data_IF_697197138134
#
_entry.id   IF_697197138134
#
_cell.length_a   1.000
_cell.length_b   1.000
_cell.length_c   1.000
_cell.angle_alpha   90.00
_cell.angle_beta   90.00
_cell.angle_gamma   90.00
#
_symmetry.space_group_name_H-M   'P 1'
#
loop_
_entity.id
_entity.type
_entity.pdbx_description
1 polymer ?
#
# COMPACT_ATOMS: atom_id res chain seq x y z
N UNK A 1 19.53 6.52 -5.72
CA UNK A 1 18.75 5.93 -4.19
C UNK A 1 19.61 5.97 -3.31
N UNK A 2 21.02 5.74 -3.15
CA UNK A 2 21.81 6.05 -2.31
C UNK A 2 21.75 7.26 -1.44
N UNK A 3 21.87 8.22 -2.50
CA UNK A 3 21.73 9.72 -1.81
C UNK A 3 20.83 9.73 -0.93
N UNK A 4 19.62 9.52 -1.36
CA UNK A 4 18.09 9.05 -0.59
C UNK A 4 18.42 8.78 0.51
N UNK A 5 19.13 7.53 0.80
CA UNK A 5 19.45 6.24 2.08
C UNK A 5 20.28 7.09 3.07
N UNK A 6 21.46 8.53 3.02
CA UNK A 6 21.71 9.04 2.97
C UNK A 6 21.17 9.94 4.19
N UNK A 7 20.68 10.58 3.20
CA UNK A 7 19.57 11.98 3.76
C UNK A 7 18.56 11.02 4.76
N UNK A 8 18.36 10.03 4.45
CA UNK A 8 17.20 9.07 5.38
C UNK A 8 18.01 8.98 6.72
N UNK A 9 19.16 8.67 6.76
CA UNK A 9 20.07 8.25 7.96
C UNK A 9 20.22 9.42 8.95
N UNK A 10 20.63 10.73 8.03
CA UNK A 10 20.95 12.05 8.69
C UNK A 10 19.65 12.74 9.62
N UNK A 11 18.51 12.00 8.53
CA UNK A 11 17.00 12.80 9.48
C UNK A 11 16.65 11.65 10.41
N UNK A 12 17.26 10.37 10.90
CA UNK A 12 17.32 9.37 12.08
C UNK A 12 15.82 8.20 11.66
N UNK A 13 15.77 8.69 10.42
CA UNK A 13 14.63 7.35 9.48
C UNK A 13 15.56 6.20 9.63
N UNK A 14 14.91 4.68 10.39
CA UNK A 14 15.74 3.99 10.41
C UNK A 14 14.36 2.38 9.71
N UNK A 15 13.40 3.13 8.49
CA UNK A 15 13.09 1.82 7.61
C UNK A 15 12.48 2.74 6.31
N UNK A 16 12.35 1.82 5.34
CA UNK A 16 12.45 2.16 4.15
C UNK A 16 11.43 1.62 3.42
N UNK A 17 10.20 2.36 3.26
CA UNK A 17 9.00 1.54 2.46
C UNK A 17 9.21 2.08 1.02
N UNK A 18 9.72 0.72 0.04
CA UNK A 18 9.92 0.62 -1.05
C UNK A 18 8.84 0.28 -2.33
N UNK A 19 7.89 0.88 -3.11
CA UNK A 19 7.14 0.09 -3.85
C UNK A 19 7.50 -0.53 -4.90
N UNK A 20 7.80 -1.93 -4.58
CA UNK A 20 8.53 -2.67 -5.73
C UNK A 20 7.57 -3.62 -7.02
N UNK A 21 6.28 -3.34 -6.39
CA UNK A 21 5.31 -3.93 -7.41
C UNK A 21 4.43 -2.61 -7.11
N UNK A 22 3.84 -1.55 -8.14
CA UNK A 22 2.66 -0.38 -7.99
C UNK A 22 2.11 -0.87 -9.23
N UNK A 23 1.74 -1.97 -10.17
CA UNK A 23 1.06 -2.41 -10.71
C UNK A 23 1.20 -4.10 -10.39
N UNK A 24 0.84 -5.14 -11.56
CA UNK A 24 1.20 -6.21 -12.08
C UNK A 24 2.53 -6.27 -12.68
N UNK A 25 3.13 -5.93 -12.13
CA UNK A 25 4.78 -5.82 -12.39
C UNK A 25 5.92 -5.92 -11.56
N UNK A 26 7.33 -6.01 -11.28
CA UNK A 26 8.04 -6.31 -10.41
C UNK A 26 9.17 -5.78 -10.55
N UNK A 27 10.09 -5.29 -9.50
CA UNK A 27 11.10 -4.88 -9.37
C UNK A 27 12.16 -6.13 -9.44
N UNK A 28 11.88 -7.05 -9.47
CA UNK A 28 12.66 -8.55 -9.31
C UNK A 28 12.09 -9.39 -10.65
N UNK A 29 12.99 -10.59 -10.49
CA UNK A 29 12.59 -11.54 -11.37
C UNK A 29 11.60 -12.56 -11.17
N UNK A 30 10.16 -12.33 -11.27
CA UNK A 30 9.02 -12.94 -10.68
C UNK A 30 8.62 -13.66 -12.16
N UNK A 31 8.01 -14.66 -11.36
CA UNK A 31 7.45 -15.79 -12.14
C UNK A 31 5.69 -15.49 -12.59
N UNK A 32 5.42 -14.70 -11.86
CA UNK A 32 4.16 -14.41 -11.75
C UNK A 32 3.75 -12.71 -12.73
N UNK A 33 4.87 -12.05 -13.04
CA UNK A 33 4.60 -10.31 -13.17
C UNK A 33 6.43 -10.43 -14.51
N UNK A 34 5.89 -9.28 -15.30
CA UNK A 34 7.07 -8.79 -16.16
C UNK A 34 8.02 -8.08 -15.46
N UNK A 35 9.12 -7.85 -15.66
CA UNK A 35 9.91 -6.63 -15.11
C UNK A 35 9.54 -5.32 -15.12
N UNK A 36 9.13 -4.67 -14.28
CA UNK A 36 8.34 -2.80 -14.23
C UNK A 36 9.42 -2.12 -15.57
N UNK A 37 8.39 -1.44 -16.66
CA UNK A 37 8.70 -0.13 -16.70
C UNK A 37 9.54 0.49 -16.55
N UNK A 38 9.27 0.91 -15.34
CA UNK A 38 10.03 2.05 -14.41
C UNK A 38 11.41 1.49 -14.59
N UNK A 39 12.23 0.78 -14.67
CA UNK A 39 13.76 0.39 -14.43
C UNK A 39 14.17 0.98 -15.67
N UNK A 40 13.92 -0.17 -16.77
CA UNK A 40 14.37 0.29 -18.28
C UNK A 40 13.50 0.63 -19.17
N UNK A 41 12.35 1.34 -19.12
CA UNK A 41 11.70 2.35 -19.86
C UNK A 41 10.69 1.15 -20.75
N UNK A 42 11.16 -0.22 -20.09
CA UNK A 42 10.39 -1.16 -21.16
C UNK A 42 9.95 -1.84 -20.50
N UNK A 43 8.56 -2.44 -20.38
CA UNK A 43 7.90 -3.67 -19.67
C UNK A 43 8.73 -5.00 -19.88
N UNK A 44 8.81 -5.63 -19.21
CA UNK A 44 9.69 -7.54 -19.19
C UNK A 44 10.82 -6.95 -19.73
N UNK A 45 11.64 -6.23 -19.53
CA UNK A 45 13.07 -5.93 -20.11
C UNK A 45 14.09 -6.44 -18.87
N UNK A 46 14.41 -7.03 -18.73
CA UNK A 46 15.71 -7.59 -17.44
C UNK A 46 16.71 -6.33 -17.58
N UNK A 47 17.10 -5.85 -16.22
CA UNK A 47 17.89 -4.58 -16.31
C UNK A 47 19.11 -5.43 -16.11
N UNK A 48 19.77 -6.90 -16.26
CA UNK A 48 21.19 -7.40 -15.98
C UNK A 48 21.33 -7.45 -15.01
N UNK A 49 20.73 -7.05 -13.88
CA UNK A 49 21.29 -7.23 -12.57
C UNK A 49 20.25 -7.27 -11.29
N UNK A 50 19.91 -7.60 -10.11
CA UNK A 50 18.80 -7.98 -9.43
C UNK A 50 18.66 -6.66 -8.75
N UNK A 51 17.38 -6.25 -9.04
CA UNK A 51 17.29 -4.49 -8.42
C UNK A 51 16.73 -4.48 -6.91
N UNK A 52 16.03 -5.43 -6.50
CA UNK A 52 15.51 -5.33 -5.14
C UNK A 52 16.87 -6.20 -3.99
N UNK A 53 17.63 -6.68 -4.85
CA UNK A 53 18.89 -7.52 -3.99
C UNK A 53 19.25 -6.01 -3.63
N UNK A 54 19.56 -5.28 -4.68
CA UNK A 54 20.38 -4.12 -4.69
C UNK A 54 20.07 -3.17 -3.61
N UNK A 55 18.55 -3.10 -4.09
CA UNK A 55 17.79 -1.88 -2.66
C UNK A 55 17.98 -2.52 -1.24
N UNK A 56 17.82 -3.85 -1.01
CA UNK A 56 17.84 -4.19 -0.04
C UNK A 56 19.02 -4.16 0.59
N UNK A 57 20.18 -4.57 -0.02
CA UNK A 57 21.52 -4.47 0.82
C UNK A 57 22.00 -2.76 0.75
N UNK A 58 21.66 -2.29 0.33
CA UNK A 58 22.08 -0.78 0.05
C UNK A 58 21.48 -0.18 1.59
N UNK A 59 20.06 -0.63 1.77
CA UNK A 59 19.45 -0.21 2.83
C UNK A 59 19.74 -0.79 4.34
N UNK A 60 20.12 -2.13 3.80
CA UNK A 60 20.70 -2.61 5.35
C UNK A 60 21.57 -2.44 5.76
N UNK A 61 22.63 -1.87 4.51
CA UNK A 61 24.46 -1.36 4.53
C UNK A 61 24.20 -0.07 5.81
N UNK A 62 22.93 0.63 5.46
CA UNK A 62 22.91 1.77 6.44
C UNK A 62 22.18 1.33 7.91
N UNK A 63 21.79 0.23 7.89
CA UNK A 63 21.15 -0.24 9.16
C UNK A 63 19.38 0.30 9.34
N UNK A 64 18.72 0.19 8.26
CA UNK A 64 17.43 0.16 7.98
C UNK A 64 17.11 -0.68 7.91
N UNK A 65 15.64 -0.84 8.26
CA UNK A 65 15.08 -1.78 7.80
C UNK A 65 14.11 -1.51 6.15
N UNK A 66 13.90 -2.70 5.65
CA UNK A 66 13.50 -2.34 3.66
C UNK A 66 12.09 -3.13 3.82
N UNK A 67 11.00 -2.83 4.28
CA UNK A 67 9.45 -2.67 3.85
C UNK A 67 9.46 -3.08 2.41
N UNK A 68 9.18 -4.12 1.54
CA UNK A 68 8.34 -4.48 -0.05
C UNK A 68 7.10 -4.10 0.19
N UNK A 69 6.78 -2.54 -0.50
CA UNK A 69 5.53 -2.18 -0.58
C UNK A 69 5.12 -2.83 -2.02
N UNK A 70 4.21 -3.43 -2.08
CA UNK A 70 3.00 -3.62 -3.21
C UNK A 70 1.68 -3.16 -3.05
N UNK A 71 0.89 -2.73 -4.34
CA UNK A 71 -0.25 -2.75 -4.74
C UNK A 71 -0.78 -4.01 -5.08
N UNK A 72 -1.59 -4.36 -4.33
CA UNK A 72 -2.26 -5.71 -4.50
C UNK A 72 -3.31 -5.99 -5.76
N UNK A 73 -3.60 -4.98 -5.87
CA UNK A 73 -5.06 -5.56 -7.14
C UNK A 73 -4.72 -4.54 -8.36
N UNK A 74 -3.93 -3.67 -8.28
CA UNK A 74 -3.47 -2.87 -9.73
C UNK A 74 -3.07 -3.64 -10.55
N UNK A 75 -3.60 -3.28 -12.22
CA UNK A 75 -2.96 -4.05 -12.98
C UNK A 75 -2.16 -3.02 -13.74
N UNK A 76 -3.71 -1.85 -14.38
CA UNK A 76 -2.57 -1.06 -15.13
C UNK A 76 -3.95 0.24 -14.96
N UNK A 77 -3.00 1.56 -15.07
CA UNK A 77 -4.07 2.85 -15.33
C UNK A 77 -3.85 3.46 -16.69
N UNK A 78 -4.74 4.15 -17.07
CA UNK A 78 -5.17 4.69 -18.29
C UNK A 78 -5.27 6.30 -17.95
N UNK A 79 -4.82 7.45 -18.86
CA UNK A 79 -5.19 8.62 -18.50
C UNK A 79 -6.53 9.29 -18.74
N UNK A 80 -7.10 8.55 -19.73
CA UNK A 80 -8.53 8.55 -19.97
C UNK A 80 -9.95 7.58 -20.44
N UNK A 81 -10.74 7.46 -20.37
CA UNK A 81 -11.71 6.35 -20.62
C UNK A 81 -12.02 5.75 -21.80
N UNK A 82 -11.46 7.09 -23.00
CA UNK A 82 -11.03 6.84 -24.65
C UNK A 82 -9.65 6.08 -24.84
N UNK A 83 -8.74 6.14 -23.79
CA UNK A 83 -7.55 5.50 -24.20
C UNK A 83 -7.51 3.77 -24.02
N UNK A 84 -6.95 3.35 -24.83
CA UNK A 84 -7.09 1.99 -24.64
C UNK A 84 -5.71 1.28 -23.65
N UNK A 85 -6.31 0.27 -22.88
CA UNK A 85 -4.86 -0.24 -22.16
C UNK A 85 -3.85 -0.80 -22.73
N UNK A 86 -3.03 -0.71 -22.83
CA UNK A 86 -1.84 -1.95 -23.17
C UNK A 86 -2.10 -3.26 -22.87
N UNK A 87 -1.80 -4.41 -23.76
CA UNK A 87 -1.85 -5.50 -23.59
C UNK A 87 -1.38 -6.23 -22.65
N UNK A 88 -2.08 -6.98 -21.84
CA UNK A 88 -1.64 -8.11 -21.09
C UNK A 88 -0.04 -8.46 -21.70
N UNK A 89 0.89 -8.63 -20.53
CA UNK A 89 1.73 -9.32 -20.86
C UNK A 89 1.54 -11.26 -20.29
N UNK A 90 1.75 -11.94 -21.27
CA UNK A 90 1.45 -13.35 -20.62
C UNK A 90 1.37 -13.85 -19.62
N UNK A 91 1.67 -13.55 -18.46
CA UNK A 91 2.44 -14.01 -17.34
C UNK A 91 1.09 -13.49 -16.63
N UNK A 92 0.24 -12.19 -16.96
CA UNK A 92 -0.94 -12.51 -16.30
C UNK A 92 -2.39 -12.25 -16.83
N UNK A 93 -3.01 -13.45 -16.34
CA UNK A 93 -4.23 -13.84 -16.77
C UNK A 93 -5.56 -13.53 -17.06
N UNK A 94 -5.64 -13.02 -18.54
CA UNK A 94 -6.69 -12.09 -18.69
C UNK A 94 -7.94 -12.39 -17.88
N UNK A 95 -8.63 -13.88 -17.37
CA UNK A 95 -9.47 -14.32 -16.79
C UNK A 95 -9.64 -13.65 -15.31
N UNK A 96 -8.68 -13.35 -15.25
CA UNK A 96 -8.60 -12.92 -13.67
C UNK A 96 -8.45 -11.02 -13.41
N UNK A 97 -8.50 -10.60 -14.48
CA UNK A 97 -9.00 -9.08 -14.76
C UNK A 97 -10.19 -8.00 -15.06
N UNK A 98 -10.30 -7.39 -14.83
CA UNK A 98 -11.31 -6.82 -14.67
C UNK A 98 -10.97 -4.93 -15.29
N UNK A 99 -11.67 -4.49 -16.40
CA UNK A 99 -11.22 -3.02 -16.75
C UNK A 99 -12.51 -2.20 -16.24
N UNK A 100 -12.27 -1.25 -16.00
CA UNK A 100 -12.76 0.00 -15.90
C UNK A 100 -12.40 1.13 -16.61
N UNK A 101 -13.32 2.32 -16.75
CA UNK A 101 -12.83 3.43 -17.43
C UNK A 101 -11.19 4.30 -17.05
N UNK A 102 -10.91 4.19 -16.48
CA UNK A 102 -9.05 4.95 -15.91
C UNK A 102 -8.34 3.58 -15.63
N UNK A 103 -8.94 1.98 -14.94
CA UNK A 103 -7.93 1.09 -14.45
C UNK A 103 -8.54 -0.19 -14.34
N UNK A 104 -7.17 -0.66 -14.80
CA UNK A 104 -7.25 -2.18 -15.01
C UNK A 104 -7.15 -2.90 -13.46
N UNK A 105 -7.49 -3.45 -12.99
CA UNK A 105 -7.30 -4.42 -12.07
C UNK A 105 -7.54 -5.79 -11.76
N UNK A 106 -6.68 -6.62 -10.98
CA UNK A 106 -7.32 -7.91 -10.74
C UNK A 106 -8.85 -8.15 -9.96
N UNK A 107 -9.05 -9.31 -10.61
CA UNK A 107 -10.74 -9.03 -9.41
C UNK A 107 -10.80 -9.67 -8.00
N UNK A 108 -11.07 -8.65 -7.04
CA UNK A 108 -10.88 -9.32 -5.92
C UNK A 108 -12.06 -10.41 -5.77
N UNK A 109 -13.20 -10.52 -6.63
CA UNK A 109 -14.16 -11.36 -5.81
C UNK A 109 -13.76 -13.24 -6.41
N UNK A 110 -12.42 -12.82 -7.06
CA UNK A 110 -12.07 -14.39 -7.77
C UNK A 110 -10.94 -15.26 -6.29
N UNK A 111 -11.27 -16.28 -5.95
CA UNK A 111 -10.49 -16.83 -5.24
C UNK A 111 -8.83 -16.83 -5.80
N UNK A 112 -9.10 -17.48 -7.21
CA UNK A 112 -7.51 -17.69 -7.94
C UNK A 112 -6.66 -16.21 -7.63
N UNK A 113 -7.35 -15.41 -7.73
CA UNK A 113 -6.58 -13.50 -7.58
C UNK A 113 -6.06 -13.44 -6.33
N UNK A 114 -6.75 -13.79 -4.88
CA UNK A 114 -6.26 -14.13 -3.83
C UNK A 114 -5.45 -15.08 -3.69
N UNK A 115 -5.08 -16.58 -4.45
CA UNK A 115 -4.54 -17.26 -4.48
C UNK A 115 -3.12 -16.67 -5.15
N UNK A 116 -2.99 -15.91 -6.36
CA UNK A 116 -1.70 -15.06 -7.15
C UNK A 116 -1.14 -14.16 -6.38
N UNK A 117 -2.20 -13.64 -5.70
CA UNK A 117 -1.28 -12.18 -4.80
C UNK A 117 -0.58 -13.22 -3.29
N UNK A 118 -1.33 -13.43 -2.58
CA UNK A 118 -0.18 -14.90 -1.91
C UNK A 118 0.67 -15.22 -1.97
N UNK A 119 0.82 -16.02 -3.75
CA UNK A 119 1.90 -16.67 -4.29
C UNK A 119 2.82 -15.52 -4.52
N UNK A 120 2.50 -14.01 -4.81
CA UNK A 120 3.76 -13.28 -5.23
C UNK A 120 4.48 -13.17 -3.93
N UNK A 121 3.78 -13.06 -3.05
CA UNK A 121 4.19 -12.27 -0.96
C UNK A 121 5.27 -13.64 -0.79
N UNK A 122 4.51 -15.02 -1.23
CA UNK A 122 5.64 -15.95 -0.81
C UNK A 122 7.01 -16.16 -1.57
N UNK A 123 6.31 -15.61 -3.22
CA UNK A 123 7.78 -15.79 -3.64
C UNK A 123 8.53 -14.47 -3.73
N UNK A 124 8.10 -13.15 -2.65
CA UNK A 124 9.34 -12.06 -2.55
C UNK A 124 10.15 -12.46 -1.28
N UNK A 125 9.05 -12.82 0.08
CA UNK A 125 9.51 -13.31 1.40
C UNK A 125 10.82 -14.47 1.53
N UNK A 126 10.27 -15.08 -0.02
CA UNK A 126 11.40 -16.37 0.21
C UNK A 126 12.61 -16.12 -0.35
N UNK A 127 12.55 -15.30 -2.07
CA UNK A 127 13.97 -14.97 -2.68
C UNK A 127 14.43 -13.59 -1.67
N UNK A 128 13.85 -12.99 -1.34
CA UNK A 128 14.96 -11.74 -0.83
C UNK A 128 14.48 -11.73 0.98
N UNK A 129 15.69 -10.67 1.84
CA UNK A 129 15.32 -10.26 3.07
C UNK A 129 14.96 -9.01 2.96
N UNK A 130 14.32 -9.15 3.32
CA UNK A 130 12.92 -7.87 3.38
C UNK A 130 12.39 -8.19 5.13
N UNK A 131 12.51 -7.03 5.47
CA UNK A 131 12.20 -6.97 6.94
C UNK A 131 10.46 -6.95 6.72
N UNK A 132 10.04 -6.32 6.01
CA UNK A 132 8.51 -6.38 6.13
C UNK A 132 7.88 -5.98 4.80
N UNK A 133 6.54 -6.66 4.49
CA UNK A 133 5.83 -6.46 3.21
C UNK A 133 4.23 -5.70 3.78
N UNK A 134 4.40 -4.58 2.70
CA UNK A 134 3.64 -3.68 2.91
C UNK A 134 2.07 -3.33 2.20
N UNK A 135 1.29 -3.46 2.26
CA UNK A 135 0.07 -3.28 1.28
C UNK A 135 -0.62 -1.39 1.60
N UNK A 136 -0.79 -1.00 0.37
CA UNK A 136 -1.52 -0.11 0.51
C UNK A 136 -2.82 0.04 0.65
N UNK A 137 -3.86 1.40 0.15
CA UNK A 137 -5.35 1.36 0.07
C UNK A 137 -5.95 1.11 -1.37
N UNK A 138 -5.00 0.36 -1.93
CA UNK A 138 -5.75 0.18 -2.88
C UNK A 138 -6.22 -1.48 -2.96
N UNK A 139 -7.58 -1.67 -2.65
CA UNK A 139 -8.00 -2.84 -2.78
C UNK A 139 -9.42 -3.17 -3.75
N UNK A 140 -10.52 -3.01 -3.50
CA UNK A 140 -12.02 -2.55 -4.67
C UNK A 140 -11.52 -1.18 -5.16
N UNK A 141 -11.36 -0.50 -6.63
CA UNK A 141 -11.15 0.06 -7.46
C UNK A 141 -12.10 1.25 -6.99
N UNK A 142 -11.16 2.61 -6.63
CA UNK A 142 -12.34 3.78 -6.57
C UNK A 142 -12.37 4.03 -7.99
N UNK A 143 -13.84 3.93 -8.28
CA UNK A 143 -14.62 4.15 -9.43
C UNK A 143 -14.70 5.58 -9.99
N UNK A 144 -14.86 6.15 -11.08
CA UNK A 144 -15.51 7.37 -11.75
C UNK A 144 -17.09 7.72 -11.40
N UNK A 145 -17.88 8.77 -11.43
CA UNK A 145 -18.80 9.28 -11.44
C UNK A 145 -19.49 8.35 -12.49
N UNK A 146 -20.71 7.58 -11.97
CA UNK A 146 -21.10 6.76 -13.00
C UNK A 146 -20.82 5.60 -13.25
N UNK A 147 -19.76 5.08 -12.61
CA UNK A 147 -19.11 3.78 -12.55
C UNK A 147 -19.60 3.07 -11.61
N UNK A 148 -20.18 1.60 -12.01
CA UNK A 148 -20.65 0.49 -11.13
C UNK A 148 -19.41 -0.45 -11.01
N UNK A 149 -18.90 -1.09 -10.06
CA UNK A 149 -17.93 -2.62 -9.82
C UNK A 149 -19.36 -4.07 -10.57
N UNK A 150 -18.38 -4.34 -11.27
CA UNK A 150 -18.86 -5.35 -12.42
C UNK A 150 -18.17 -6.78 -12.11
N UNK A 151 -19.29 -7.28 -10.36
CA UNK A 151 -18.43 -8.10 -10.16
C UNK A 151 -20.11 -8.85 -9.43
N UNK A 152 -21.30 -8.63 -10.13
CA UNK A 152 -22.60 -9.63 -9.74
C UNK A 152 -22.80 -10.90 -10.11
N UNK A 153 -22.07 -11.12 -11.21
CA UNK A 153 -21.28 -12.70 -11.25
C UNK A 153 -21.00 -13.33 -10.75
N UNK A 154 -19.85 -12.81 -10.38
CA UNK A 154 -18.72 -13.57 -9.14
C UNK A 154 -19.87 -13.92 -7.64
N UNK A 155 -20.42 -12.45 -7.85
CA UNK A 155 -21.48 -12.72 -6.40
C UNK A 155 -22.61 -13.89 -6.30
N UNK A 156 -23.05 -13.85 -7.87
CA UNK A 156 -23.79 -14.82 -7.71
C UNK A 156 -23.60 -16.55 -7.49
N UNK A 157 -22.00 -16.58 -8.00
CA UNK A 157 -21.50 -17.70 -7.96
C UNK A 157 -20.90 -18.58 -6.99
N UNK A 158 -20.02 -17.14 -5.63
CA UNK A 158 -19.67 -17.33 -4.59
C UNK A 158 -20.62 -16.66 -3.47
N UNK A 159 -20.88 -16.07 -3.36
CA UNK A 159 -21.65 -15.08 -2.59
C UNK A 159 -23.08 -15.76 -1.81
N UNK A 160 -23.28 -17.30 -1.53
CA UNK A 160 -24.25 -17.85 -1.35
C UNK A 160 -24.36 -17.81 0.35
N UNK A 161 -22.99 -17.22 1.11
CA UNK A 161 -23.03 -17.12 2.16
C UNK A 161 -23.26 -15.85 2.95
N UNK A 162 -23.39 -14.78 2.27
CA UNK A 162 -23.38 -13.61 2.18
C UNK A 162 -25.19 -12.79 1.82
N UNK A 163 -26.11 -11.86 2.82
CA UNK A 163 -27.08 -11.27 2.38
C UNK A 163 -27.25 -10.05 1.60
N UNK A 164 -26.03 -9.28 1.51
CA UNK A 164 -25.44 -8.33 0.48
C UNK A 164 -24.10 -8.27 -0.08
N UNK A 165 -23.95 -7.69 -1.19
CA UNK A 165 -22.78 -7.92 -2.24
C UNK A 165 -21.65 -6.92 -1.66
N UNK A 166 -22.16 -5.80 -0.86
CA UNK A 166 -21.09 -5.24 -0.09
C UNK A 166 -20.46 -5.80 0.89
N UNK A 167 -21.12 -7.00 2.15
CA UNK A 167 -20.47 -8.05 2.97
C UNK A 167 -19.49 -9.17 2.02
N UNK A 168 -19.98 -9.53 0.95
CA UNK A 168 -19.27 -10.62 0.22
C UNK A 168 -17.62 -9.88 -0.30
N UNK A 169 -17.93 -8.70 -1.56
CA UNK A 169 -17.11 -7.94 -1.31
C UNK A 169 -15.61 -7.43 -0.26
N UNK A 170 -16.19 -6.72 0.91
CA UNK A 170 -15.51 -7.06 2.42
C UNK A 170 -14.98 -8.52 2.44
N UNK A 171 -15.28 -9.61 2.83
CA UNK A 171 -15.04 -10.83 3.07
C UNK A 171 -14.45 -11.11 1.84
N UNK A 172 -14.21 -11.09 0.66
CA UNK A 172 -13.23 -11.42 -0.25
C UNK A 172 -11.83 -10.45 -0.13
N UNK A 173 -11.82 -9.15 0.37
CA UNK A 173 -10.27 -8.58 0.94
C UNK A 173 -9.95 -8.88 1.84
N UNK A 174 -10.89 -9.54 2.87
CA UNK A 174 -10.24 -9.90 4.37
C UNK A 174 -9.59 -11.50 4.00
N UNK A 175 -10.19 -12.39 2.88
CA UNK A 175 -9.77 -13.27 2.61
C UNK A 175 -8.68 -13.51 2.09
N UNK A 176 -8.23 -12.34 1.28
CA UNK A 176 -6.80 -12.17 0.62
C UNK A 176 -6.32 -11.58 1.71
N UNK A 177 -6.03 -10.78 2.52
CA UNK A 177 -5.31 -10.54 4.17
C UNK A 177 -5.26 -11.78 4.70
N UNK A 178 -6.03 -12.60 4.84
CA UNK A 178 -5.68 -13.93 5.78
C UNK A 178 -4.26 -14.55 4.91
N UNK A 179 -4.96 -15.26 3.45
CA UNK A 179 -3.89 -15.99 2.86
C UNK A 179 -2.48 -14.98 2.96
N UNK A 180 -2.36 -13.70 2.57
CA UNK A 180 -0.99 -13.29 3.14
C UNK A 180 -0.33 -13.81 4.43
N UNK A 181 -1.28 -13.46 5.36
CA UNK A 181 -0.68 -13.96 6.88
C UNK A 181 -0.58 -15.09 7.07
N UNK A 182 -1.45 -16.22 6.07
CA UNK A 182 -0.69 -17.24 6.49
C UNK A 182 0.28 -17.84 5.93
N UNK A 183 0.56 -17.43 5.02
CA UNK A 183 2.20 -17.46 3.67
C UNK A 183 2.89 -16.89 4.90
N UNK A 184 3.02 -15.69 5.14
CA UNK A 184 4.07 -15.18 6.23
C UNK A 184 4.39 -15.41 7.00
N UNK A 185 3.51 -16.13 7.88
CA UNK A 185 3.54 -16.83 9.60
C UNK A 185 4.07 -18.32 9.30
N UNK A 186 3.88 -19.01 8.31
CA UNK A 186 4.39 -19.92 7.34
C UNK A 186 5.58 -20.22 7.47
N UNK A 187 6.09 -18.97 6.01
CA UNK A 187 7.22 -19.14 5.59
C UNK A 187 8.58 -18.36 6.12
N UNK A 188 8.04 -17.06 6.60
CA UNK A 188 9.30 -16.28 7.74
C UNK A 188 8.15 -15.23 8.44
N UNK A 189 7.96 -16.10 9.20
CA UNK A 189 7.28 -15.27 10.72
C UNK A 189 8.02 -14.15 11.14
N UNK A 190 9.17 -13.57 11.12
CA UNK A 190 9.69 -12.51 11.34
C UNK A 190 9.68 -11.21 10.59
N UNK A 191 8.71 -11.33 8.82
CA UNK A 191 8.13 -10.42 8.47
C UNK A 191 7.53 -9.86 8.76
N UNK A 192 7.09 -8.69 9.11
CA UNK A 192 6.29 -7.23 9.15
C UNK A 192 4.89 -7.49 8.02
N UNK A 193 4.07 -7.67 8.64
CA UNK A 193 2.75 -7.05 7.62
C UNK A 193 2.76 -5.98 8.14
N UNK A 194 2.40 -4.93 7.08
CA UNK A 194 1.69 -3.77 7.61
C UNK A 194 0.83 -3.25 6.48
N UNK A 195 -0.36 -2.86 6.83
CA UNK A 195 -1.60 -2.16 5.75
C UNK A 195 -1.47 -0.67 5.83
N UNK A 196 -1.95 0.52 5.03
CA UNK A 196 -1.33 1.76 4.58
C UNK A 196 -2.96 1.76 4.69
N UNK A 197 -3.98 1.66 4.95
CA UNK A 197 -5.35 2.28 4.62
C UNK A 197 -5.69 3.87 4.85
N UNK A 198 -6.54 4.21 3.94
CA UNK A 198 -6.70 5.57 4.16
C UNK A 198 -7.33 5.96 5.27
N UNK A 199 -7.33 7.36 5.73
CA UNK A 199 -7.30 8.00 6.89
C UNK A 199 -8.75 7.96 7.40
N UNK A 200 -9.58 8.13 6.35
CA UNK A 200 -11.10 7.45 6.59
C UNK A 200 -11.63 6.60 6.24
N UNK A 201 -12.06 5.84 7.36
CA UNK A 201 -12.76 4.56 7.88
C UNK A 201 -13.80 4.68 6.92
N UNK A 202 -14.62 5.01 7.03
CA UNK A 202 -15.93 4.81 6.13
C UNK A 202 -15.71 4.59 4.83
N UNK A 203 -14.64 5.31 3.90
CA UNK A 203 -14.42 4.96 2.75
C UNK A 203 -13.86 3.82 2.92
N UNK A 204 -12.64 3.07 3.57
CA UNK A 204 -12.36 2.04 3.35
C UNK A 204 -13.55 0.94 3.30
N UNK A 205 -14.63 1.00 4.36
CA UNK A 205 -15.11 0.30 4.55
C UNK A 205 -16.40 -0.01 3.91
N UNK A 206 -17.00 0.93 3.26
CA UNK A 206 -17.90 1.09 2.30
C UNK A 206 -17.79 1.48 0.90
N UNK A 207 -16.16 1.96 0.40
CA UNK A 207 -15.79 2.16 -1.35
C UNK A 207 -15.01 1.18 -1.60
N UNK A 208 -13.85 0.74 -0.52
CA UNK A 208 -12.70 0.57 -0.60
C UNK A 208 -13.19 -1.46 -0.34
N UNK A 209 -13.93 -1.85 0.67
CA UNK A 209 -14.61 -2.92 1.20
C UNK A 209 -13.62 -3.45 1.92
N UNK A 210 -12.59 -2.32 2.55
CA UNK A 210 -11.43 -2.84 3.34
C UNK A 210 -12.10 -2.66 4.94
N UNK A 211 -12.39 -3.88 5.46
CA UNK A 211 -12.29 -4.08 6.35
C UNK A 211 -11.61 -4.24 8.19
N UNK A 212 -11.11 -3.00 7.64
CA UNK A 212 -9.23 -2.53 8.32
C UNK A 212 -9.72 -3.02 10.10
N UNK A 213 -11.13 -2.69 10.71
CA UNK A 213 -11.35 -3.44 11.81
C UNK A 213 -10.91 -4.46 12.19
N UNK A 214 -11.58 -5.80 11.34
CA UNK A 214 -11.51 -6.87 11.55
C UNK A 214 -10.55 -7.77 11.63
N UNK A 215 -9.45 -7.05 10.66
CA UNK A 215 -7.94 -7.35 10.05
C UNK A 215 -7.39 -7.03 11.54
N UNK A 216 -7.42 -5.85 12.38
CA UNK A 216 -6.20 -5.75 13.47
C UNK A 216 -7.38 -6.69 14.29
N UNK A 217 -8.43 -6.79 14.49
CA UNK A 217 -8.75 -7.44 16.19
C UNK A 217 -8.76 -8.96 15.62
N UNK A 218 -8.54 -9.53 14.63
CA UNK A 218 -7.97 -10.84 14.38
C UNK A 218 -6.40 -10.77 14.69
N UNK A 219 -6.32 -10.07 14.16
CA UNK A 219 -4.19 -10.03 14.40
C UNK A 219 -4.02 -10.57 13.40
N UNK A 220 -4.89 -10.01 11.99
CA UNK A 220 -4.20 -10.06 10.55
C UNK A 220 -3.45 -9.53 9.59
N UNK A 221 -2.84 -8.49 10.19
CA UNK A 221 -1.79 -7.22 10.05
C UNK A 221 -1.36 -7.23 11.55
N UNK A 222 0.45 -7.27 11.40
CA UNK A 222 1.17 -6.80 12.58
C UNK A 222 0.77 -5.11 12.75
N UNK A 223 1.18 -4.15 11.81
CA UNK A 223 1.46 -2.71 11.93
C UNK A 223 0.10 -2.43 11.10
N UNK A 224 -0.75 -1.33 11.32
CA UNK A 224 -1.32 -0.36 10.75
C UNK A 224 -1.16 1.34 10.64
N UNK A 225 -0.68 1.38 9.74
CA UNK A 225 -0.37 2.55 9.54
C UNK A 225 -1.38 4.04 8.04
N UNK A 226 -2.72 4.12 9.30
CA UNK A 226 -3.75 5.31 8.42
C UNK A 226 -3.15 6.26 7.57
N UNK A 227 -3.27 6.19 6.21
CA UNK A 227 -2.77 7.58 5.31
C UNK A 227 -3.84 8.82 6.13
N UNK A 228 -2.81 9.55 6.74
CA UNK A 228 -3.77 10.64 7.64
C UNK A 228 -3.17 12.21 7.06
N UNK A 229 -3.63 12.29 5.90
CA UNK A 229 -3.21 13.00 4.95
C UNK A 229 -3.17 14.74 4.94
N UNK A 230 -4.39 14.60 6.36
CA UNK A 230 -5.12 15.78 6.78
C UNK A 230 -4.61 17.02 6.88
N UNK A 231 -5.18 18.17 7.16
CA UNK A 231 -5.01 19.15 7.85
C UNK A 231 -5.02 19.35 9.53
N UNK A 232 -4.48 19.63 10.28
CA UNK A 232 -4.06 19.19 11.86
C UNK A 232 -5.26 19.16 11.95
N UNK A 233 -6.75 19.26 12.02
CA UNK A 233 -7.74 18.99 13.23
C UNK A 233 -8.04 17.91 12.67
N UNK A 234 -8.35 17.72 10.98
CA UNK A 234 -9.09 16.47 10.73
C UNK A 234 -7.95 15.44 11.09
N UNK A 235 -6.38 15.46 10.86
CA UNK A 235 -5.56 14.94 11.41
C UNK A 235 -5.85 14.31 12.58
N UNK A 236 -6.16 15.22 13.65
CA UNK A 236 -6.32 15.03 15.26
C UNK A 236 -7.58 14.05 15.42
N UNK A 237 -8.96 13.65 14.51
CA UNK A 237 -10.26 13.59 14.54
C UNK A 237 -9.77 11.99 13.81
N UNK A 238 -9.04 11.55 12.71
CA UNK A 238 -8.99 10.84 12.21
C UNK A 238 -8.46 9.40 12.94
N UNK A 239 -7.35 9.99 13.70
CA UNK A 239 -6.46 9.17 13.59
C UNK A 239 -7.11 8.95 15.53
N UNK A 240 -8.14 8.92 16.05
CA UNK A 240 -8.51 8.73 17.29
C UNK A 240 -9.42 7.34 17.05
N UNK A 241 -9.90 7.04 15.70
CA UNK A 241 -10.59 6.05 15.43
C UNK A 241 -9.69 5.06 15.12
N UNK A 242 -8.54 4.99 14.57
CA UNK A 242 -7.34 4.19 14.44
C UNK A 242 -6.98 3.87 16.09
N UNK A 243 -6.87 5.07 17.27
CA UNK A 243 -6.30 4.50 18.44
C UNK A 243 -7.62 3.37 18.62
N UNK A 244 -8.87 3.64 18.88
CA UNK A 244 -9.72 3.01 19.35
C UNK A 244 -10.19 1.60 18.52
N UNK A 245 -9.36 1.05 17.51
CA UNK A 245 -9.59 0.03 16.44
C UNK A 245 -8.20 -0.24 16.04
N UNK A 246 -6.69 -0.65 16.71
CA UNK A 246 -5.65 -1.29 16.78
C UNK A 246 -5.76 -2.49 17.16
N UNK A 247 -6.92 -2.81 18.05
CA UNK A 247 -6.67 -3.91 18.93
C UNK A 247 -5.37 -5.00 19.15
N UNK A 248 -4.93 -5.47 18.30
CA UNK A 248 -3.74 -6.36 18.12
C UNK A 248 -2.59 -6.07 17.04
N UNK A 249 -2.76 -5.02 16.71
CA UNK A 249 -1.60 -4.18 15.34
C UNK A 249 -1.33 -3.34 16.38
N UNK A 250 -0.12 -3.20 15.63
CA UNK A 250 0.43 -1.45 16.23
C UNK A 250 0.16 -0.89 15.28
N UNK A 251 0.30 0.40 15.91
CA UNK A 251 -0.43 2.17 15.10
C UNK A 251 0.82 2.71 14.88
N UNK A 252 0.80 2.98 13.61
CA UNK A 252 2.44 4.15 13.11
C UNK A 252 1.05 5.55 12.76
N UNK A 253 1.28 6.37 12.45
CA UNK A 253 0.95 7.47 11.86
C UNK A 253 1.52 8.16 10.42
N UNK A 254 0.64 7.72 9.29
CA UNK A 254 0.78 7.99 8.22
C UNK A 254 1.00 10.15 7.62
N UNK A 255 1.95 10.57 7.41
CA UNK A 255 2.05 11.82 7.28
C UNK A 255 2.32 11.80 5.48
N UNK A 256 1.21 12.90 5.31
CA UNK A 256 0.95 13.39 3.82
C UNK A 256 2.37 14.44 4.04
N UNK A 257 3.61 14.63 3.51
CA UNK A 257 4.41 15.54 3.64
C UNK A 257 4.49 16.10 2.26
N UNK A 258 3.98 15.27 1.21
CA UNK A 258 4.06 16.05 -0.23
C UNK A 258 3.18 17.29 -0.40
N UNK A 259 2.42 17.16 0.60
CA UNK A 259 1.17 18.15 0.96
C UNK A 259 2.11 19.53 1.32
N UNK A 260 2.89 19.85 1.96
CA UNK A 260 3.57 20.68 2.48
C UNK A 260 4.47 21.58 1.35
N UNK A 261 3.83 22.63 1.10
CA UNK A 261 4.57 23.91 0.59
C UNK A 261 4.11 25.03 0.47
N UNK A 262 5.09 26.21 0.44
CA UNK A 262 4.61 27.64 0.80
C UNK A 262 4.06 27.90 0.32
N UNK A 263 3.62 27.78 -1.32
CA UNK A 263 2.20 28.06 -2.14
C UNK A 263 1.01 27.19 -1.57
N UNK A 264 0.91 26.30 -1.00
CA UNK A 264 0.08 25.08 -0.42
C UNK A 264 -0.96 25.77 -0.93
N UNK A 265 -2.59 25.26 -1.18
CA UNK A 265 -3.43 25.96 -1.44
C UNK A 265 -4.46 26.20 0.00
N UNK A 266 -4.16 24.53 0.97
CA UNK A 266 -4.52 25.04 2.90
C UNK A 266 -3.35 25.61 3.18
N UNK A 267 -3.60 26.28 3.67
CA UNK A 267 -2.88 26.81 5.04
C UNK A 267 -2.22 26.18 5.68
N UNK A 268 -2.85 25.59 6.11
CA UNK A 268 -2.21 24.10 7.28
C UNK A 268 -0.70 23.73 6.83
N UNK A 269 -0.90 23.11 5.01
CA UNK A 269 0.73 22.98 4.74
C UNK A 269 1.66 23.79 4.09
N UNK A 270 1.73 25.54 4.70
CA UNK A 270 2.18 26.04 4.37
C UNK A 270 3.83 26.00 5.35
N UNK A 271 3.63 25.65 6.14
CA UNK A 271 4.44 25.81 7.43
C UNK A 271 4.87 24.34 8.36
N UNK A 272 5.83 24.48 8.93
CA UNK A 272 6.53 23.38 9.37
C UNK A 272 5.60 23.08 10.68
N UNK A 273 5.68 24.22 11.30
CA UNK A 273 4.89 23.99 12.44
C UNK A 273 3.57 23.57 12.88
N UNK A 274 2.52 23.41 11.58
CA UNK A 274 1.56 22.17 10.98
C UNK A 274 2.20 20.72 11.44
N UNK A 275 2.98 20.45 10.38
CA UNK A 275 3.60 19.28 10.60
C UNK A 275 3.97 19.12 12.10
N UNK A 276 4.80 19.75 12.81
CA UNK A 276 5.27 19.60 14.17
C UNK A 276 3.61 19.41 15.31
N UNK A 277 2.82 19.95 14.24
CA UNK A 277 1.52 19.79 15.58
C UNK A 277 0.87 18.27 15.26
N UNK A 278 0.63 18.20 14.43
CA UNK A 278 0.48 16.60 13.88
C UNK A 278 1.20 15.61 14.34
N UNK A 279 2.82 15.83 14.49
CA UNK A 279 3.49 15.00 14.33
C UNK A 279 3.72 14.94 16.55
N UNK A 280 3.99 15.93 16.75
CA UNK A 280 3.65 15.89 18.28
C UNK A 280 2.37 15.53 19.18
N UNK A 281 1.62 15.92 18.26
CA UNK A 281 -0.01 15.26 18.99
C UNK A 281 0.04 14.09 19.04
N UNK A 282 0.11 12.83 17.78
CA UNK A 282 0.18 11.52 17.46
C UNK A 282 1.32 11.34 18.47
N UNK A 283 2.68 12.06 18.90
CA UNK A 283 3.61 11.63 19.83
C UNK A 283 3.16 11.35 21.50
N UNK A 284 2.24 12.15 21.42
CA UNK A 284 1.72 11.99 23.16
C UNK A 284 0.55 10.93 23.06
N UNK A 285 -0.03 10.46 22.23
CA UNK A 285 -0.82 9.14 22.17
C UNK A 285 -0.03 7.74 22.53
N UNK A 286 -0.32 7.19 23.83
CA UNK A 286 0.90 5.96 24.14
C UNK A 286 0.58 4.69 23.06
N UNK A 287 -0.72 4.55 22.10
CA UNK A 287 -0.73 3.51 21.04
C UNK A 287 -0.03 3.88 20.04
N UNK A 288 0.30 5.53 19.52
CA UNK A 288 1.40 5.17 18.43
C UNK A 288 2.60 5.01 18.56
N UNK A 289 3.17 4.56 18.17
CA UNK A 289 4.41 3.81 18.21
C UNK A 289 5.57 3.84 16.78
N UNK A 290 5.18 5.05 15.96
CA UNK A 290 5.87 5.27 15.16
C UNK A 290 4.89 6.55 14.07
N UNK A 291 5.99 6.83 12.87
CA UNK A 291 5.47 7.82 11.93
C UNK A 291 5.92 7.18 10.34
N UNK A 292 4.89 7.22 9.82
CA UNK A 292 5.75 7.18 7.92
C UNK A 292 5.73 8.15 7.43
N UNK A 293 6.41 8.65 6.71
CA UNK A 293 6.37 9.90 6.09
C UNK A 293 6.42 9.59 4.38
N UNK A 294 5.47 10.05 3.80
CA UNK A 294 4.98 9.99 2.09
C UNK A 294 5.43 11.41 1.81
N UNK A 295 6.21 11.75 0.75
CA UNK A 295 7.00 10.64 0.20
C UNK A 295 8.80 11.37 0.55
N UNK A 296 9.71 10.38 0.52
CA UNK A 296 10.80 10.18 0.14
C UNK A 296 11.52 11.78 -1.01
N UNK A 297 10.38 11.69 -1.95
CA UNK A 297 11.01 12.98 -2.41
C UNK A 297 10.37 14.23 -2.04
N UNK A 298 9.23 14.44 -1.20
CA UNK A 298 9.11 15.47 -0.50
C UNK A 298 10.20 16.12 0.72
N UNK A 299 10.90 15.52 1.05
CA UNK A 299 12.05 15.33 1.96
C UNK A 299 13.60 15.54 1.56
N UNK A 300 13.42 14.86 -0.01
CA UNK A 300 14.88 15.86 -0.62
C UNK A 300 14.17 17.23 -1.65
N UNK A 301 13.29 17.44 -1.65
CA UNK A 301 12.80 19.17 -2.17
C UNK A 301 12.67 19.79 -1.03
N UNK A 302 12.20 19.42 0.51
CA UNK A 302 12.35 19.93 1.31
C UNK A 302 12.26 21.68 1.35
N UNK A 303 10.76 21.38 0.87
CA UNK A 303 10.07 22.67 0.29
C UNK A 303 9.63 24.24 1.52
N UNK A 304 9.67 23.66 2.59
CA UNK A 304 9.28 23.91 3.72
C UNK A 304 10.68 24.09 5.21
N UNK A 305 11.24 23.11 4.67
CA UNK A 305 12.24 22.73 5.73
C UNK A 305 11.84 21.81 7.15
N UNK A 306 11.33 20.94 6.33
CA UNK A 306 10.65 19.57 7.32
C UNK A 306 12.17 18.83 7.22
N UNK A 307 13.38 19.20 7.31
CA UNK A 307 14.62 18.27 7.22
C UNK A 307 15.46 18.97 7.72
N UNK A 308 15.43 20.36 8.30
CA UNK A 308 16.32 21.57 8.94
C UNK A 308 15.78 20.84 9.96
#
# INVERSE_FOLDING_TARGET
YTDYLDLFQECGINAVFFQIRSKADAYYESQYEPWSKTITGTVGKNPGYDVLKFLIDETHARGMQFHAWINPYRVETRGSASAEFPALDPKIPASMVKDYNKIRVYNPALPEVQDRIAAIVKEIITKYDVDGLHMDDYFYPSLEKGESLNDAAEYAKYGSGYSKIEDFRRANVTKAIEKIHNVIVQTRPEVIFSVSPQGNYDNNYNALFADVATWTRNGLIDVIIPQLYYSVVTFQTRIKWFVDNAFKSHLMAGYGIYNFASDASNTDFRTTSSFYSQYNYAAQIKHVEGALLYSAKSLTENKIGITD
#
